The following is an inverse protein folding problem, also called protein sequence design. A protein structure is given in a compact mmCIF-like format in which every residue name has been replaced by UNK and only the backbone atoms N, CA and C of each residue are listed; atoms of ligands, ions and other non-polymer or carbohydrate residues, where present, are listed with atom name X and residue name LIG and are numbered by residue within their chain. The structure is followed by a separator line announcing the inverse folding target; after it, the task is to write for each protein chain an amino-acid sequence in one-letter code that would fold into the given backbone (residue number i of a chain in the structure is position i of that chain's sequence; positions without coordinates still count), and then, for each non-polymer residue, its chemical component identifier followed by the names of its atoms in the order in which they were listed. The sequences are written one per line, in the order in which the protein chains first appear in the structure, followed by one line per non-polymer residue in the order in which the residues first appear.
data_IF_401812549689
#
_entry.id   IF_401812549689
#
_cell.length_a   1.000
_cell.length_b   1.000
_cell.length_c   1.000
_cell.angle_alpha   90.00
_cell.angle_beta   90.00
_cell.angle_gamma   90.00
#
_symmetry.space_group_name_H-M   'P 1'
#
loop_
_entity.id
_entity.type
_entity.pdbx_description
1 polymer ?
2 non-polymer ?
3 non-polymer ?
4 water ?
#
# COMPACT_ATOMS: atom_id res chain seq x y z
N UNK A 15 19.40 9.17 -3.63
CA UNK A 15 19.23 9.43 -2.20
C UNK A 15 18.97 8.12 -1.38
N UNK A 16 18.19 8.22 -0.31
CA UNK A 16 17.95 7.16 0.67
C UNK A 16 17.49 5.77 0.12
N UNK A 17 18.11 4.68 0.59
CA UNK A 17 17.71 3.31 0.21
C UNK A 17 16.25 3.06 0.57
N UNK A 18 15.41 2.86 -0.42
CA UNK A 18 13.98 2.71 -0.15
C UNK A 18 13.43 1.37 -0.66
N UNK A 19 12.61 0.78 0.19
CA UNK A 19 11.88 -0.46 -0.09
C UNK A 19 10.39 -0.21 -0.14
N UNK A 20 9.80 -0.53 -1.28
CA UNK A 20 8.37 -0.41 -1.46
C UNK A 20 7.64 -1.64 -0.90
N UNK A 21 6.68 -1.40 -0.03
CA UNK A 21 5.88 -2.43 0.60
C UNK A 21 4.54 -2.48 -0.11
N UNK A 22 4.21 -3.67 -0.60
CA UNK A 22 2.91 -3.97 -1.21
C UNK A 22 2.36 -5.29 -0.67
N UNK A 23 1.07 -5.45 -0.83
CA UNK A 23 0.37 -6.63 -0.36
C UNK A 23 -0.95 -6.82 -1.07
N UNK A 24 -1.39 -8.06 -1.16
CA UNK A 24 -2.71 -8.32 -1.71
C UNK A 24 -3.65 -8.14 -0.53
N UNK A 25 -4.94 -8.25 -0.77
CA UNK A 25 -5.91 -7.82 0.22
C UNK A 25 -5.80 -8.72 1.44
N UNK A 26 -5.92 -8.14 2.63
CA UNK A 26 -5.90 -8.94 3.84
C UNK A 26 -4.69 -9.88 3.91
N UNK A 27 -3.56 -9.45 3.35
CA UNK A 27 -2.32 -10.24 3.38
C UNK A 27 -1.55 -10.09 4.67
N UNK A 28 -1.77 -8.96 5.34
CA UNK A 28 -1.13 -8.69 6.61
C UNK A 28 -0.12 -7.55 6.52
N UNK A 29 -0.23 -6.70 5.50
CA UNK A 29 0.91 -5.88 5.19
C UNK A 29 1.03 -4.77 6.20
N UNK A 30 -0.09 -4.33 6.74
CA UNK A 30 -0.03 -3.37 7.81
C UNK A 30 0.78 -3.88 8.99
N UNK A 31 0.62 -5.15 9.30
CA UNK A 31 1.32 -5.73 10.43
C UNK A 31 2.80 -5.79 10.10
N UNK A 32 3.09 -6.05 8.84
CA UNK A 32 4.44 -6.11 8.37
C UNK A 32 5.07 -4.76 8.55
N UNK A 33 4.35 -3.71 8.18
CA UNK A 33 4.86 -2.35 8.36
C UNK A 33 5.11 -2.05 9.81
N UNK A 34 4.13 -2.36 10.66
CA UNK A 34 4.36 -2.19 12.09
C UNK A 34 5.67 -2.90 12.49
N UNK A 35 5.90 -4.13 12.05
CA UNK A 35 7.12 -4.80 12.50
C UNK A 35 8.38 -4.08 12.05
N UNK A 36 8.42 -3.59 10.82
CA UNK A 36 9.59 -2.84 10.33
C UNK A 36 9.79 -1.57 11.14
N UNK A 37 8.68 -0.93 11.46
CA UNK A 37 8.66 0.27 12.28
C UNK A 37 9.27 0.02 13.65
N UNK A 38 8.92 -1.11 14.23
CA UNK A 38 9.40 -1.46 15.53
C UNK A 38 10.90 -1.71 15.52
N UNK A 39 11.45 -2.05 14.35
CA UNK A 39 12.90 -2.19 14.17
C UNK A 39 13.59 -0.85 13.95
N UNK A 40 12.85 0.25 14.06
CA UNK A 40 13.40 1.59 13.85
C UNK A 40 13.41 2.08 12.42
N UNK A 41 12.68 1.41 11.55
CA UNK A 41 12.70 1.78 10.15
C UNK A 41 11.61 2.78 9.95
N UNK A 42 11.88 3.91 9.30
CA UNK A 42 10.85 4.89 9.00
C UNK A 42 9.94 4.31 7.93
N UNK A 43 8.64 4.33 8.20
CA UNK A 43 7.67 3.86 7.26
C UNK A 43 6.84 5.03 6.75
N UNK A 44 6.87 5.22 5.43
CA UNK A 44 6.07 6.22 4.78
C UNK A 44 4.84 5.56 4.20
N UNK A 45 3.65 6.03 4.55
CA UNK A 45 2.41 5.43 4.05
C UNK A 45 1.75 6.27 2.97
N UNK A 46 1.92 5.88 1.71
CA UNK A 46 1.31 6.62 0.62
C UNK A 46 -0.18 6.79 0.83
N UNK A 47 -0.82 5.83 1.49
CA UNK A 47 -2.27 5.85 1.58
C UNK A 47 -2.70 6.91 2.60
N UNK A 48 -1.92 7.10 3.66
CA UNK A 48 -2.19 8.15 4.64
C UNK A 48 -1.97 9.52 4.07
N UNK A 49 -0.89 9.67 3.34
CA UNK A 49 -0.65 10.90 2.63
C UNK A 49 -1.86 11.26 1.74
N UNK A 50 -2.39 10.25 1.06
CA UNK A 50 -3.52 10.40 0.15
C UNK A 50 -4.73 10.89 0.91
N UNK A 51 -5.01 10.32 2.07
CA UNK A 51 -6.12 10.85 2.86
C UNK A 51 -5.86 12.31 3.31
N UNK A 52 -4.65 12.59 3.76
CA UNK A 52 -4.26 13.94 4.12
C UNK A 52 -4.56 14.88 2.97
N UNK A 53 -4.05 14.56 1.78
CA UNK A 53 -4.17 15.48 0.66
C UNK A 53 -5.54 15.52 0.03
N UNK A 54 -6.49 14.79 0.59
CA UNK A 54 -7.86 14.83 0.10
C UNK A 54 -8.76 15.21 1.27
N UNK A 55 -8.19 15.94 2.21
CA UNK A 55 -8.93 16.62 3.26
C UNK A 55 -9.90 17.64 2.69
N UNK A 56 -10.90 18.02 3.47
CA UNK A 56 -11.86 19.02 3.04
C UNK A 56 -11.19 20.23 2.40
N UNK A 57 -11.73 20.63 1.26
CA UNK A 57 -11.21 21.72 0.46
C UNK A 57 -9.72 21.82 0.19
N UNK A 58 -9.06 20.67 0.05
CA UNK A 58 -7.83 20.62 -0.72
C UNK A 58 -8.22 20.67 -2.19
N UNK A 59 -7.26 21.00 -3.06
CA UNK A 59 -7.58 20.94 -4.48
C UNK A 59 -7.96 19.53 -4.93
N UNK A 60 -7.22 18.53 -4.49
CA UNK A 60 -7.54 17.17 -4.92
C UNK A 60 -8.94 16.82 -4.48
N UNK A 61 -9.32 17.18 -3.27
CA UNK A 61 -10.67 16.89 -2.79
C UNK A 61 -11.75 17.45 -3.70
N UNK A 62 -11.49 18.62 -4.25
CA UNK A 62 -12.46 19.32 -5.05
C UNK A 62 -12.55 18.69 -6.38
N UNK A 63 -11.39 18.23 -6.86
CA UNK A 63 -11.31 17.59 -8.15
C UNK A 63 -11.94 16.19 -8.13
N UNK A 64 -11.75 15.47 -7.04
CA UNK A 64 -12.35 14.17 -6.92
C UNK A 64 -13.86 14.33 -6.97
N UNK A 65 -14.38 15.26 -6.17
CA UNK A 65 -15.84 15.46 -6.06
C UNK A 65 -16.45 16.01 -7.32
N UNK A 66 -15.81 16.96 -7.95
CA UNK A 66 -16.31 17.43 -9.21
C UNK A 66 -16.27 16.31 -10.27
N UNK A 67 -15.21 15.51 -10.28
CA UNK A 67 -15.13 14.43 -11.25
C UNK A 67 -16.15 13.29 -11.00
N UNK A 68 -16.29 12.84 -9.75
CA UNK A 68 -17.18 11.74 -9.44
C UNK A 68 -18.56 12.19 -9.06
N UNK A 69 -18.68 13.44 -8.63
CA UNK A 69 -19.99 14.01 -8.40
C UNK A 69 -20.38 13.83 -6.97
N UNK A 70 -21.58 14.25 -6.64
CA UNK A 70 -22.02 14.35 -5.27
C UNK A 70 -22.15 13.05 -4.54
N UNK A 71 -22.23 11.93 -5.25
CA UNK A 71 -22.39 10.62 -4.57
C UNK A 71 -21.22 10.27 -3.63
N UNK A 72 -20.03 10.78 -3.95
CA UNK A 72 -18.85 10.46 -3.14
C UNK A 72 -18.61 11.44 -1.98
N UNK A 73 -19.56 12.35 -1.73
CA UNK A 73 -19.48 13.27 -0.61
C UNK A 73 -20.44 12.88 0.49
N UNK A 74 -19.94 12.47 1.64
CA UNK A 74 -20.82 12.19 2.77
C UNK A 74 -21.45 13.48 3.26
N UNK A 75 -22.44 13.35 4.12
CA UNK A 75 -23.21 14.51 4.53
C UNK A 75 -22.37 15.43 5.35
N UNK A 76 -21.36 14.88 6.04
CA UNK A 76 -20.51 15.72 6.87
C UNK A 76 -19.40 16.36 6.05
N UNK A 77 -19.48 16.22 4.73
CA UNK A 77 -18.49 16.80 3.84
C UNK A 77 -17.17 16.04 3.65
N UNK A 78 -16.97 14.91 4.32
CA UNK A 78 -15.76 14.11 4.04
C UNK A 78 -15.96 13.25 2.79
N UNK A 79 -14.88 12.79 2.17
CA UNK A 79 -15.04 11.92 1.02
C UNK A 79 -15.59 10.56 1.46
N UNK A 80 -16.45 9.96 0.63
CA UNK A 80 -16.88 8.57 0.82
C UNK A 80 -15.77 7.66 0.34
N UNK A 81 -14.81 7.37 1.20
CA UNK A 81 -13.62 6.68 0.73
C UNK A 81 -13.94 5.26 0.32
N UNK A 82 -14.88 4.62 1.03
CA UNK A 82 -15.33 3.26 0.71
C UNK A 82 -15.93 3.24 -0.69
N UNK A 83 -16.85 4.17 -0.97
CA UNK A 83 -17.47 4.27 -2.28
C UNK A 83 -16.44 4.55 -3.36
N UNK A 84 -15.49 5.43 -3.07
CA UNK A 84 -14.45 5.70 -4.03
C UNK A 84 -13.61 4.43 -4.29
N UNK A 85 -13.38 3.58 -3.27
CA UNK A 85 -12.65 2.30 -3.49
C UNK A 85 -13.43 1.36 -4.39
N UNK A 86 -14.72 1.22 -4.10
CA UNK A 86 -15.62 0.38 -4.92
C UNK A 86 -15.55 0.86 -6.33
N UNK A 87 -15.50 2.18 -6.54
CA UNK A 87 -15.53 2.70 -7.90
C UNK A 87 -14.24 2.36 -8.60
N UNK A 88 -13.19 2.45 -7.83
CA UNK A 88 -11.87 2.42 -8.40
C UNK A 88 -11.42 1.00 -8.66
N UNK A 89 -11.82 0.08 -7.80
CA UNK A 89 -11.47 -1.32 -8.00
C UNK A 89 -12.29 -1.94 -9.12
N UNK A 90 -13.44 -1.35 -9.46
CA UNK A 90 -14.28 -1.94 -10.50
C UNK A 90 -14.04 -1.23 -11.85
N UNK A 91 -13.44 -0.05 -11.81
CA UNK A 91 -13.32 0.79 -13.01
C UNK A 91 -11.86 1.29 -13.24
N UNK A 92 -11.09 0.52 -13.99
CA UNK A 92 -9.65 0.73 -14.11
C UNK A 92 -9.34 2.14 -14.63
N UNK A 93 -10.15 2.63 -15.55
CA UNK A 93 -9.98 3.98 -16.08
C UNK A 93 -10.03 5.05 -14.98
N UNK A 94 -10.77 4.74 -13.93
CA UNK A 94 -10.95 5.69 -12.87
C UNK A 94 -9.84 5.54 -11.88
N UNK A 95 -9.38 4.31 -11.67
CA UNK A 95 -8.19 4.07 -10.86
C UNK A 95 -7.02 4.85 -11.39
N UNK A 96 -6.86 4.80 -12.70
CA UNK A 96 -5.81 5.58 -13.35
C UNK A 96 -6.01 7.10 -13.29
N UNK A 97 -7.26 7.55 -13.39
CA UNK A 97 -7.54 8.98 -13.35
C UNK A 97 -7.12 9.43 -11.98
N UNK A 98 -7.50 8.65 -10.97
CA UNK A 98 -7.30 9.07 -9.60
C UNK A 98 -5.80 9.04 -9.26
N UNK A 99 -5.13 7.96 -9.65
CA UNK A 99 -3.72 7.81 -9.38
C UNK A 99 -3.00 8.97 -10.04
N UNK A 100 -3.41 9.32 -11.26
CA UNK A 100 -2.70 10.37 -11.96
C UNK A 100 -3.00 11.75 -11.37
N UNK A 101 -4.12 11.89 -10.67
CA UNK A 101 -4.48 13.17 -10.09
C UNK A 101 -3.61 13.37 -8.88
N UNK A 102 -3.50 12.34 -8.05
CA UNK A 102 -2.86 12.46 -6.76
C UNK A 102 -1.34 12.28 -6.79
N UNK A 103 -0.86 11.58 -7.79
CA UNK A 103 0.53 11.17 -7.85
C UNK A 103 1.53 12.31 -7.66
N UNK A 104 1.29 13.48 -8.29
CA UNK A 104 2.23 14.60 -8.13
C UNK A 104 2.31 15.08 -6.72
N UNK A 105 1.17 15.27 -6.10
CA UNK A 105 1.22 15.73 -4.75
C UNK A 105 1.70 14.66 -3.80
N UNK A 106 1.39 13.40 -4.06
CA UNK A 106 1.89 12.35 -3.19
C UNK A 106 3.41 12.27 -3.27
N UNK A 107 3.93 12.31 -4.49
CA UNK A 107 5.36 12.21 -4.71
C UNK A 107 6.12 13.24 -3.88
N UNK A 108 5.64 14.48 -3.88
CA UNK A 108 6.30 15.58 -3.20
C UNK A 108 6.32 15.36 -1.71
N UNK A 109 5.20 14.89 -1.18
CA UNK A 109 5.13 14.65 0.25
C UNK A 109 6.08 13.48 0.59
N UNK A 110 6.28 12.54 -0.34
CA UNK A 110 7.12 11.37 -0.06
C UNK A 110 8.57 11.82 -0.07
N UNK A 111 8.94 12.62 -1.06
CA UNK A 111 10.28 13.14 -1.17
C UNK A 111 10.71 14.00 0.04
N UNK A 112 9.79 14.78 0.60
CA UNK A 112 10.06 15.52 1.86
C UNK A 112 10.40 14.58 2.98
N UNK A 113 9.61 13.53 3.12
CA UNK A 113 9.85 12.59 4.20
C UNK A 113 11.13 11.80 3.95
N UNK A 114 11.48 11.61 2.70
CA UNK A 114 12.72 10.92 2.42
C UNK A 114 13.92 11.77 2.81
N UNK A 115 13.80 13.08 2.68
CA UNK A 115 14.93 13.98 2.97
C UNK A 115 15.27 13.95 4.44
N UNK A 116 14.24 13.81 5.27
CA UNK A 116 14.43 13.85 6.72
C UNK A 116 14.33 12.46 7.32
N UNK A 117 14.57 11.47 6.49
CA UNK A 117 14.60 10.09 6.93
C UNK A 117 15.84 9.77 7.76
N UNK A 118 15.62 9.25 8.96
CA UNK A 118 16.64 9.00 9.97
C UNK A 118 17.05 7.52 10.11
N UNK A 119 16.44 6.64 9.31
CA UNK A 119 16.78 5.22 9.40
C UNK A 119 17.68 4.85 8.23
N UNK A 120 18.39 3.74 8.36
CA UNK A 120 19.34 3.27 7.33
C UNK A 120 18.70 3.02 5.95
N UNK A 121 17.44 2.64 5.98
CA UNK A 121 16.66 2.54 4.76
C UNK A 121 15.27 2.96 5.17
N UNK A 122 14.45 3.24 4.17
CA UNK A 122 13.04 3.62 4.36
C UNK A 122 12.12 2.56 3.77
N UNK A 123 10.97 2.39 4.41
CA UNK A 123 9.88 1.60 3.87
C UNK A 123 8.70 2.48 3.43
N UNK A 124 8.24 2.28 2.20
CA UNK A 124 7.18 3.05 1.60
C UNK A 124 6.01 2.11 1.20
N UNK A 125 4.91 2.15 1.95
CA UNK A 125 3.72 1.37 1.60
C UNK A 125 3.00 2.02 0.46
N UNK A 126 2.91 1.27 -0.64
CA UNK A 126 2.33 1.72 -1.89
C UNK A 126 1.29 0.70 -2.40
N UNK A 127 0.43 1.10 -3.37
CA UNK A 127 -0.65 0.19 -3.83
C UNK A 127 -0.14 -1.03 -4.57
N UNK A 128 -0.91 -2.10 -4.49
CA UNK A 128 -0.54 -3.37 -5.13
C UNK A 128 -0.15 -3.16 -6.59
N UNK A 129 -0.99 -2.43 -7.34
CA UNK A 129 -0.73 -2.17 -8.76
C UNK A 129 -0.11 -0.79 -9.04
N UNK A 130 0.89 -0.42 -8.23
CA UNK A 130 1.62 0.84 -8.40
C UNK A 130 2.34 0.98 -9.75
N UNK A 131 2.19 2.14 -10.36
CA UNK A 131 2.99 2.54 -11.51
C UNK A 131 4.46 2.80 -11.12
N UNK A 132 5.36 1.87 -11.46
CA UNK A 132 6.80 2.01 -11.19
C UNK A 132 7.29 3.40 -11.59
N UNK A 133 6.86 3.88 -12.75
CA UNK A 133 7.23 5.21 -13.25
C UNK A 133 6.91 6.35 -12.27
N UNK A 134 5.98 6.13 -11.33
CA UNK A 134 5.66 7.12 -10.27
C UNK A 134 6.54 6.86 -9.02
N UNK A 135 7.18 5.68 -9.01
CA UNK A 135 8.05 5.24 -7.91
C UNK A 135 9.41 4.69 -8.41
N UNK A 136 10.09 5.46 -9.31
CA UNK A 136 11.31 4.97 -9.96
C UNK A 136 12.48 4.79 -8.97
N UNK A 137 12.36 5.41 -7.80
CA UNK A 137 13.43 5.50 -6.81
C UNK A 137 13.56 4.29 -5.88
N UNK A 138 12.75 3.25 -6.06
CA UNK A 138 12.78 2.14 -5.13
C UNK A 138 13.94 1.22 -5.42
N UNK A 139 14.57 0.75 -4.36
CA UNK A 139 15.62 -0.25 -4.50
C UNK A 139 15.04 -1.64 -4.56
N UNK A 140 13.98 -1.85 -3.80
CA UNK A 140 13.41 -3.17 -3.70
C UNK A 140 11.92 -3.03 -3.63
N UNK A 141 11.25 -4.10 -4.05
CA UNK A 141 9.85 -4.22 -3.81
C UNK A 141 9.62 -5.46 -2.98
N UNK A 142 8.87 -5.28 -1.91
CA UNK A 142 8.43 -6.34 -1.06
C UNK A 142 6.94 -6.49 -1.26
N UNK A 143 6.53 -7.72 -1.59
CA UNK A 143 5.13 -8.09 -1.76
C UNK A 143 4.74 -9.09 -0.70
N UNK A 144 3.78 -8.71 0.11
CA UNK A 144 3.23 -9.57 1.13
C UNK A 144 2.01 -10.29 0.57
N UNK A 145 1.88 -11.59 0.83
CA UNK A 145 0.70 -12.33 0.42
C UNK A 145 0.31 -13.33 1.48
N UNK A 146 -0.96 -13.71 1.48
CA UNK A 146 -1.51 -14.63 2.46
C UNK A 146 -2.33 -15.66 1.71
N UNK A 147 -2.47 -16.87 2.26
CA UNK A 147 -3.33 -17.85 1.56
C UNK A 147 -4.79 -17.45 1.49
N UNK A 148 -5.45 -17.96 0.46
CA UNK A 148 -6.87 -17.75 0.24
C UNK A 148 -7.69 -17.92 1.53
N UNK A 149 -7.56 -19.07 2.18
CA UNK A 149 -8.20 -19.28 3.47
C UNK A 149 -8.02 -18.08 4.39
N UNK A 150 -6.75 -17.79 4.70
CA UNK A 150 -6.37 -16.69 5.60
C UNK A 150 -7.03 -15.39 5.18
N UNK A 151 -6.93 -15.06 3.90
CA UNK A 151 -7.61 -13.87 3.39
C UNK A 151 -9.10 -13.95 3.71
N UNK A 152 -9.70 -15.13 3.52
CA UNK A 152 -11.15 -15.28 3.65
C UNK A 152 -11.56 -15.10 5.09
N UNK A 153 -10.82 -15.75 5.99
CA UNK A 153 -11.05 -15.57 7.41
C UNK A 153 -10.91 -14.12 7.78
N UNK A 154 -9.91 -13.48 7.19
CA UNK A 154 -9.64 -12.10 7.52
C UNK A 154 -10.77 -11.21 6.98
N UNK A 155 -11.18 -11.42 5.74
CA UNK A 155 -12.20 -10.56 5.14
C UNK A 155 -13.54 -10.73 5.85
N UNK A 156 -13.80 -11.94 6.33
CA UNK A 156 -15.07 -12.19 6.95
C UNK A 156 -15.09 -11.48 8.33
N UNK A 157 -13.99 -11.50 9.09
CA UNK A 157 -13.96 -10.79 10.38
C UNK A 157 -14.10 -9.28 10.21
N UNK A 158 -13.65 -8.79 9.06
CA UNK A 158 -13.53 -7.36 8.79
C UNK A 158 -14.70 -6.79 8.01
N UNK A 159 -15.33 -7.63 7.19
CA UNK A 159 -16.44 -7.21 6.34
C UNK A 159 -17.74 -7.84 6.83
N UNK A 160 -17.62 -8.82 7.72
CA UNK A 160 -18.76 -9.59 8.22
C UNK A 160 -19.61 -9.98 7.03
N UNK A 161 -19.15 -10.98 6.30
CA UNK A 161 -19.81 -11.40 5.08
C UNK A 161 -19.89 -12.93 5.08
N UNK A 162 -20.48 -13.52 4.05
CA UNK A 162 -20.42 -14.97 3.93
C UNK A 162 -19.00 -15.31 3.55
N UNK A 163 -18.65 -16.57 3.72
CA UNK A 163 -17.45 -17.06 3.09
C UNK A 163 -17.60 -16.89 1.58
N UNK A 164 -18.84 -16.95 1.11
CA UNK A 164 -19.09 -16.91 -0.32
C UNK A 164 -18.93 -15.50 -0.86
N UNK A 165 -19.14 -14.52 0.01
CA UNK A 165 -18.98 -13.12 -0.37
C UNK A 165 -17.52 -12.74 -0.38
N UNK A 166 -16.85 -13.04 0.73
CA UNK A 166 -15.41 -12.94 0.81
C UNK A 166 -14.86 -13.58 -0.46
N UNK A 167 -15.26 -14.82 -0.75
CA UNK A 167 -14.76 -15.54 -1.92
C UNK A 167 -15.08 -14.77 -3.18
N UNK A 168 -16.23 -14.11 -3.21
CA UNK A 168 -16.56 -13.27 -4.35
C UNK A 168 -15.62 -12.03 -4.37
N UNK A 169 -15.44 -11.39 -3.22
CA UNK A 169 -14.49 -10.27 -3.07
C UNK A 169 -13.09 -10.58 -3.59
N UNK A 170 -12.60 -11.77 -3.27
CA UNK A 170 -11.30 -12.23 -3.74
C UNK A 170 -11.23 -12.65 -5.21
N UNK A 171 -12.36 -13.07 -5.78
CA UNK A 171 -12.38 -13.49 -7.18
C UNK A 171 -12.09 -12.28 -8.05
N UNK A 172 -12.43 -11.12 -7.52
CA UNK A 172 -12.19 -9.85 -8.18
C UNK A 172 -10.78 -9.33 -7.99
N UNK A 173 -10.01 -9.94 -7.09
CA UNK A 173 -8.68 -9.42 -6.81
C UNK A 173 -7.84 -9.46 -8.08
N UNK A 174 -6.97 -8.45 -8.29
CA UNK A 174 -6.09 -8.38 -9.46
C UNK A 174 -5.16 -9.57 -9.62
N UNK A 175 -4.82 -9.97 -10.85
CA UNK A 175 -3.87 -11.08 -11.05
C UNK A 175 -2.47 -10.71 -10.55
N UNK A 176 -1.92 -11.53 -9.67
CA UNK A 176 -0.69 -11.15 -9.00
C UNK A 176 0.53 -11.55 -9.75
N UNK A 177 0.37 -12.44 -10.72
CA UNK A 177 1.53 -13.17 -11.21
C UNK A 177 2.58 -12.19 -11.79
N UNK A 178 2.14 -11.07 -12.35
CA UNK A 178 3.10 -10.12 -12.90
C UNK A 178 3.81 -9.35 -11.77
N UNK A 179 3.06 -8.96 -10.74
CA UNK A 179 3.62 -8.28 -9.59
C UNK A 179 4.50 -9.21 -8.81
N UNK A 180 4.15 -10.49 -8.76
CA UNK A 180 4.96 -11.49 -8.08
C UNK A 180 6.32 -11.56 -8.74
N UNK A 181 6.30 -11.54 -10.05
CA UNK A 181 7.52 -11.71 -10.80
C UNK A 181 8.37 -10.48 -10.53
N UNK A 182 7.74 -9.31 -10.50
CA UNK A 182 8.41 -8.05 -10.24
C UNK A 182 9.03 -7.90 -8.84
N UNK A 183 8.32 -8.36 -7.82
CA UNK A 183 8.81 -8.23 -6.47
C UNK A 183 10.18 -8.90 -6.34
N UNK A 184 11.06 -8.29 -5.55
CA UNK A 184 12.37 -8.81 -5.23
C UNK A 184 12.26 -9.78 -4.10
N UNK A 185 11.28 -9.56 -3.25
CA UNK A 185 11.02 -10.54 -2.20
C UNK A 185 9.52 -10.69 -2.05
N UNK A 186 9.10 -11.89 -1.71
CA UNK A 186 7.71 -12.20 -1.47
C UNK A 186 7.57 -12.81 -0.11
N UNK A 187 6.87 -12.10 0.75
CA UNK A 187 6.68 -12.55 2.10
C UNK A 187 5.38 -13.31 2.14
N UNK A 188 5.49 -14.65 2.27
CA UNK A 188 4.31 -15.47 2.35
C UNK A 188 3.87 -15.54 3.79
N UNK A 189 2.75 -14.89 4.07
CA UNK A 189 2.24 -14.78 5.42
C UNK A 189 1.30 -15.89 5.70
N UNK A 190 1.85 -17.02 6.12
CA UNK A 190 1.08 -18.26 6.10
C UNK A 190 1.14 -19.02 7.40
N UNK A 191 1.86 -18.53 8.40
CA UNK A 191 1.78 -19.15 9.74
C UNK A 191 1.21 -18.07 10.66
N UNK A 192 1.81 -17.86 11.83
CA UNK A 192 1.30 -16.89 12.78
C UNK A 192 2.09 -15.59 12.78
N UNK A 193 1.71 -14.70 13.68
CA UNK A 193 2.39 -13.43 13.83
C UNK A 193 3.85 -13.64 14.12
N UNK A 194 4.13 -14.68 14.89
CA UNK A 194 5.48 -14.95 15.31
C UNK A 194 6.36 -15.27 14.08
N UNK A 195 5.89 -16.10 13.17
CA UNK A 195 6.70 -16.41 12.02
C UNK A 195 6.77 -15.15 11.14
N UNK A 196 5.72 -14.35 11.18
CA UNK A 196 5.71 -13.15 10.37
C UNK A 196 6.83 -12.20 10.83
N UNK A 197 6.95 -12.01 12.13
CA UNK A 197 8.00 -11.19 12.68
C UNK A 197 9.38 -11.69 12.30
N UNK A 198 9.55 -13.00 12.36
CA UNK A 198 10.85 -13.59 12.10
C UNK A 198 11.24 -13.33 10.66
N UNK A 199 10.28 -13.39 9.75
CA UNK A 199 10.59 -13.14 8.35
C UNK A 199 10.93 -11.66 8.12
N UNK A 200 10.31 -10.78 8.89
CA UNK A 200 10.52 -9.36 8.70
C UNK A 200 11.92 -9.04 9.17
N UNK A 201 12.34 -9.63 10.30
CA UNK A 201 13.74 -9.50 10.75
C UNK A 201 14.71 -9.97 9.68
N UNK A 202 14.48 -11.14 9.10
CA UNK A 202 15.37 -11.59 8.04
C UNK A 202 15.40 -10.61 6.87
N UNK A 203 14.26 -10.04 6.49
CA UNK A 203 14.25 -9.06 5.42
C UNK A 203 15.00 -7.79 5.80
N UNK A 204 14.72 -7.32 7.00
CA UNK A 204 15.41 -6.19 7.58
C UNK A 204 16.93 -6.32 7.53
N UNK A 205 17.46 -7.40 8.09
CA UNK A 205 18.88 -7.74 7.95
C UNK A 205 19.31 -7.80 6.50
N UNK A 206 18.46 -8.26 5.60
CA UNK A 206 18.86 -8.21 4.20
C UNK A 206 18.96 -6.78 3.68
N UNK A 207 18.05 -5.91 4.10
CA UNK A 207 18.00 -4.53 3.58
C UNK A 207 19.18 -3.74 4.14
N UNK A 208 19.46 -3.89 5.43
CA UNK A 208 20.67 -3.30 6.03
C UNK A 208 21.95 -3.70 5.30
N UNK A 209 22.10 -4.97 4.99
CA UNK A 209 23.32 -5.44 4.36
C UNK A 209 23.46 -4.82 2.98
N UNK A 210 22.37 -4.73 2.23
CA UNK A 210 22.48 -4.22 0.86
C UNK A 210 22.66 -2.72 0.81
N UNK A 211 22.04 -2.02 1.75
CA UNK A 211 22.16 -0.59 1.84
C UNK A 211 23.59 -0.25 2.21
N UNK A 212 24.14 -1.04 3.13
CA UNK A 212 25.54 -0.92 3.53
C UNK A 212 26.52 -1.03 2.35
N UNK A 213 26.27 -1.91 1.39
CA UNK A 213 27.27 -2.23 0.36
C UNK A 213 26.91 -1.73 -1.02
N UNK A 214 25.77 -1.05 -1.15
CA UNK A 214 25.37 -0.50 -2.45
C UNK A 214 25.40 0.99 -2.44
N UNK A 215 25.99 1.53 -3.51
CA UNK A 215 25.89 2.95 -3.83
C UNK A 215 25.70 3.04 -5.35
X LIG B 1 -5.59 -4.60 4.02
X LIG B 1 -5.94 -3.12 3.94
X LIG B 1 -6.70 -5.63 3.84
X LIG B 1 -4.32 -4.98 3.27
X LIG B 1 -3.82 -5.62 6.00
X LIG B 1 -3.83 -6.95 5.35
X LIG B 1 -2.63 -4.75 5.70
X LIG B 1 -5.20 -4.85 5.56
X LIG B 1 -3.44 -6.68 8.55
X LIG B 1 -3.98 -7.84 7.75
X LIG B 1 -1.99 -6.33 8.79
X LIG B 1 -4.01 -5.53 7.62
X LIG B 1 -4.24 -6.90 9.94
X LIG B 1 -5.27 -7.91 10.04
X LIG B 1 -5.28 -8.61 11.39
X LIG B 1 -4.74 -9.91 11.12
X LIG B 1 -4.45 -8.01 12.54
X LIG B 1 -5.17 -8.13 13.78
X LIG B 1 -3.19 -8.86 12.57
X LIG B 1 -2.52 -8.92 13.83
X LIG B 1 -3.76 -10.20 12.12
X LIG B 1 -2.75 -11.04 11.51
X LIG B 1 -1.93 -10.68 10.51
X LIG B 1 -1.12 -11.70 10.17
X LIG B 1 -1.45 -12.72 10.98
X LIG B 1 -0.97 -14.09 11.14
X LIG B 1 0.04 -14.40 10.28
X LIG B 1 -1.55 -14.87 12.08
X LIG B 1 -2.54 -14.40 12.87
X LIG B 1 -3.03 -13.15 12.78
X LIG B 1 -2.52 -12.29 11.87
X LIG C 1 -20.51 14.48 -12.43
X LIG C 1 -20.77 15.95 -12.09
X LIG C 1 -21.55 13.54 -11.79
X LIG C 1 -20.44 14.15 -13.92
X LIG C 1 -19.15 14.21 -11.85
X LIG D 1 -8.68 8.10 -1.41
X LIG D 1 -8.99 9.25 -2.35
X LIG D 1 -9.96 7.83 -0.64
X LIG D 1 -8.32 6.83 -2.16
X LIG D 1 -7.50 8.50 -0.53
#
# INVERSE_FOLDING_TARGET
MGHHHHHHMKEPTQMVYSVGLTGNIASGKSTVAEFFSELGINVIYADKIAKELTSKNTPCYQDIISHFGSSVVLNNGELDRKRIRDIIFSNSNERLWLESLLHPVIRKKIEEQLIVCTSPYCLIEIPLLFNKHHYPYLQKVLLVIAPLESQLDRIVKRDHCTKKQALAILATQPNLEQRLEAADDVLINESGLSELKAKVNKLHQKYLREAKIKQ
ATP PG O1G O2G O3G PB O1B O2B O3B PA O1A O2A O3A O5' C5' C4' O4' C3' O3' C2' O2' C1' N9 C8 N7 C5 C6 N6 N1 C2 N3 C4
PO4 P O1 O2 O3 O4
PO4 P O1 O2 O3 O4
#
